data_IF_052539956082
#
_entry.id   IF_052539956082
#
_cell.length_a   1.000
_cell.length_b   1.000
_cell.length_c   1.000
_cell.angle_alpha   90.00
_cell.angle_beta   90.00
_cell.angle_gamma   90.00
#
_symmetry.space_group_name_H-M   'P 1'
#
loop_
_entity.id
_entity.type
_entity.pdbx_description
1 polymer ?
#
# COMPACT_ATOMS: atom_id res chain seq x y z
N UNK A 1 -6.23 9.52 -11.07
CA UNK A 1 -5.76 7.67 -11.85
C UNK A 1 -5.71 7.29 -10.92
N UNK A 2 -6.10 5.95 -11.15
CA UNK A 2 -5.18 4.81 -10.28
C UNK A 2 -3.95 4.50 -10.53
N UNK A 3 -3.86 4.02 -8.93
CA UNK A 3 -2.20 3.58 -9.22
C UNK A 3 -1.93 2.50 -8.03
N UNK A 4 -0.84 1.92 -8.56
CA UNK A 4 -0.05 0.65 -7.51
C UNK A 4 0.58 0.99 -7.29
N UNK A 5 1.57 1.14 -6.18
CA UNK A 5 2.26 0.58 -5.92
C UNK A 5 3.22 0.07 -4.73
N UNK A 6 4.24 -0.77 -4.64
CA UNK A 6 4.72 -1.63 -4.16
C UNK A 6 6.32 -1.88 -3.85
N UNK A 7 6.32 -2.06 -2.43
CA UNK A 7 7.58 -1.86 -1.55
C UNK A 7 7.99 -2.81 -0.92
N UNK A 8 9.46 -3.33 -0.84
CA UNK A 8 9.67 -4.08 0.53
C UNK A 8 9.95 -3.46 1.35
N UNK A 9 9.53 -3.94 2.55
CA UNK A 9 9.69 -3.76 3.80
C UNK A 9 10.77 -4.19 4.29
N UNK A 10 11.74 -4.04 5.14
CA UNK A 10 13.30 -4.19 5.11
C UNK A 10 13.63 -4.64 6.89
N UNK A 11 12.49 -5.02 7.37
CA UNK A 11 12.84 -5.23 9.37
C UNK A 11 11.56 -5.21 9.69
N UNK A 12 11.21 -6.35 10.42
CA UNK A 12 10.53 -6.71 11.43
C UNK A 12 10.05 -5.13 11.98
N UNK A 13 10.85 -4.41 12.79
CA UNK A 13 10.80 -3.22 13.33
C UNK A 13 9.63 -2.36 12.17
N UNK A 14 10.49 -2.13 11.11
CA UNK A 14 9.65 -1.52 9.74
C UNK A 14 8.51 -1.96 9.82
N UNK A 15 8.20 -3.64 9.96
CA UNK A 15 6.55 -4.57 9.23
C UNK A 15 5.49 -3.56 10.66
N UNK A 16 6.29 -3.71 11.70
CA UNK A 16 5.33 -3.38 13.00
C UNK A 16 5.01 -1.25 12.91
N UNK A 17 5.74 -1.29 12.65
CA UNK A 17 5.64 0.02 12.44
C UNK A 17 4.72 0.81 11.28
N UNK A 18 4.40 0.10 10.14
CA UNK A 18 4.27 0.56 9.24
C UNK A 18 2.61 -0.09 9.47
N UNK A 19 2.56 -1.28 10.08
CA UNK A 19 0.95 -1.58 10.68
C UNK A 19 0.46 -0.70 12.02
N UNK A 20 1.65 -0.37 12.56
CA UNK A 20 0.80 0.89 13.69
C UNK A 20 0.28 1.89 13.16
N UNK A 21 1.43 2.51 11.67
CA UNK A 21 0.84 3.60 10.60
C UNK A 21 -0.46 3.88 10.29
N UNK A 22 -0.60 2.16 9.54
CA UNK A 22 -1.68 2.22 8.89
C UNK A 22 -2.81 1.73 10.21
N UNK A 23 -2.95 1.38 11.03
CA UNK A 23 -4.12 1.61 11.43
C UNK A 23 -4.42 2.76 13.15
N UNK A 24 -3.52 3.84 12.10
CA UNK A 24 -3.50 4.93 13.64
C UNK A 24 -3.04 4.02 14.74
N UNK A 25 -2.14 3.56 15.15
CA UNK A 25 -2.37 2.97 16.75
C UNK A 25 -0.80 3.97 17.45
N UNK A 26 -0.24 4.47 16.57
CA UNK A 26 1.50 5.45 16.94
C UNK A 26 0.63 6.54 17.97
N UNK A 27 1.39 6.50 18.92
CA UNK A 27 1.40 7.68 19.70
C UNK A 27 1.96 8.94 19.62
N UNK A 28 2.33 8.99 18.34
CA UNK A 28 3.31 10.21 17.17
C UNK A 28 3.45 10.03 16.03
N UNK A 29 2.44 10.85 15.38
CA UNK A 29 3.18 10.86 13.57
C UNK A 29 4.12 11.68 13.65
N UNK A 30 5.34 11.80 12.65
CA UNK A 30 6.23 12.79 12.10
C UNK A 30 5.40 12.85 10.73
N UNK A 31 4.45 12.36 9.95
CA UNK A 31 3.78 12.99 8.83
C UNK A 31 2.70 13.89 9.33
N UNK A 32 3.16 15.42 8.84
CA UNK A 32 1.94 16.58 9.18
C UNK A 32 0.99 16.46 8.86
N UNK A 33 0.68 15.81 7.65
CA UNK A 33 -0.32 16.13 7.11
C UNK A 33 -1.51 15.01 7.09
N UNK A 34 -1.19 14.26 8.27
CA UNK A 34 -2.47 13.66 8.99
C UNK A 34 -3.40 14.49 9.87
N UNK A 35 -4.07 15.19 9.35
CA UNK A 35 -5.68 15.53 9.68
C UNK A 35 -5.90 14.46 11.27
N UNK A 36 -5.86 14.11 12.22
CA UNK A 36 -6.20 13.20 13.60
C UNK A 36 -8.02 13.61 13.54
N UNK A 37 -8.45 14.49 13.11
CA UNK A 37 -10.02 14.82 13.56
C UNK A 37 -10.80 14.52 12.41
N UNK A 38 -10.10 13.78 11.10
CA UNK A 38 -10.82 12.86 10.17
C UNK A 38 -10.31 11.32 10.36
N UNK A 39 -9.44 11.13 11.00
CA UNK A 39 -9.11 9.67 11.72
C UNK A 39 -10.29 8.43 11.68
N UNK A 40 -10.87 9.16 12.25
CA UNK A 40 -12.71 8.14 12.50
C UNK A 40 -13.48 8.04 11.03
N UNK A 41 -12.51 8.65 10.19
CA UNK A 41 -13.48 8.44 8.01
C UNK A 41 -12.78 7.50 7.65
N UNK A 42 -11.36 6.96 8.45
CA UNK A 42 -10.59 5.69 8.23
C UNK A 42 -11.05 4.39 8.08
N UNK A 43 -11.20 3.48 7.32
CA UNK A 43 -11.90 2.05 6.96
C UNK A 43 -10.52 1.07 7.08
N UNK A 44 -10.80 0.01 7.75
CA UNK A 44 -9.94 -1.38 7.91
C UNK A 44 -10.73 -2.39 7.43
N UNK A 45 -10.07 -3.03 6.57
CA UNK A 45 -11.10 -4.68 5.60
C UNK A 45 -10.26 -5.49 7.20
N UNK A 46 -9.47 -5.41 7.21
CA UNK A 46 -8.91 -6.46 8.23
C UNK A 46 -9.21 -5.89 9.83
N UNK A 47 -10.76 -6.66 10.40
CA UNK A 47 -10.71 -6.26 12.00
C UNK A 47 -9.88 -6.84 12.70
N UNK A 48 -8.68 -6.08 12.75
CA UNK A 48 -7.52 -6.48 13.67
C UNK A 48 -6.92 -5.57 14.10
N UNK A 49 -6.60 -5.33 15.19
CA UNK A 49 -5.53 -4.29 16.00
C UNK A 49 -4.31 -3.99 15.18
N UNK A 50 -3.59 -3.20 15.44
CA UNK A 50 -2.28 -3.28 14.54
C UNK A 50 -1.22 -4.62 15.89
N UNK A 51 -1.56 -4.71 17.04
CA UNK A 51 -0.99 -5.97 17.60
C UNK A 51 -1.18 -7.09 17.19
N UNK A 52 -2.63 -7.46 17.05
CA UNK A 52 -3.33 -8.83 16.40
C UNK A 52 -2.75 -9.04 15.31
N UNK A 53 -2.86 -8.04 13.56
CA UNK A 53 -2.18 -8.10 12.69
C UNK A 53 -0.80 -8.64 12.85
N UNK A 54 0.37 -7.97 13.60
CA UNK A 54 1.56 -8.17 13.90
C UNK A 54 1.73 -9.51 14.03
N UNK A 55 0.64 -10.01 15.82
CA UNK A 55 0.57 -11.03 16.31
C UNK A 55 0.68 -12.41 14.82
N UNK A 56 -0.69 -12.16 13.50
CA UNK A 56 -0.72 -12.65 12.82
C UNK A 56 0.60 -12.76 11.72
N UNK A 57 1.38 -12.10 11.46
CA UNK A 57 2.00 -11.75 10.56
C UNK A 57 3.17 -12.76 11.28
N UNK A 58 3.51 -12.81 12.71
CA UNK A 58 4.67 -13.74 12.89
C UNK A 58 3.75 -15.25 12.73
N UNK A 59 2.58 -15.52 13.80
CA UNK A 59 2.16 -17.06 13.44
C UNK A 59 1.83 -17.34 11.31
N UNK A 60 1.89 -16.84 10.54
CA UNK A 60 1.78 -16.98 9.08
C UNK A 60 3.40 -17.24 8.48
N UNK A 61 3.95 -16.29 9.45
CA UNK A 61 5.30 -16.56 8.80
C UNK A 61 5.98 -17.76 9.04
N UNK A 62 5.84 -18.22 10.60
CA UNK A 62 6.23 -19.10 11.06
C UNK A 62 5.81 -20.74 10.83
N UNK A 63 3.91 -20.43 9.87
CA UNK A 63 3.15 -22.04 9.33
C UNK A 63 4.11 -21.84 7.86
N UNK A 64 4.69 -20.53 7.37
CA UNK A 64 5.39 -21.14 5.88
C UNK A 64 6.63 -21.81 6.02
N UNK A 65 7.63 -21.16 7.25
CA UNK A 65 8.85 -21.59 7.11
C UNK A 65 8.63 -23.21 7.65
N UNK A 66 8.07 -23.18 8.25
CA UNK A 66 7.57 -25.44 8.80
C UNK A 66 7.14 -25.86 7.62
N UNK A 67 6.24 -25.74 6.60
CA UNK A 67 6.47 -25.79 5.47
C UNK A 67 6.99 -26.34 4.39
N UNK A 68 8.18 -25.30 4.68
CA UNK A 68 8.93 -25.55 3.34
C UNK A 68 10.33 -25.91 3.54
N UNK A 69 10.54 -26.13 3.93
CA UNK A 69 11.97 -26.38 5.13
C UNK A 69 13.24 -26.38 4.40
N UNK A 70 13.32 -25.15 4.67
CA UNK A 70 14.64 -24.73 3.55
C UNK A 70 15.62 -23.68 4.44
N UNK A 71 16.60 -23.36 4.44
CA UNK A 71 17.47 -22.89 5.02
C UNK A 71 17.31 -21.62 4.83
N UNK A 72 16.59 -20.31 5.93
CA UNK A 72 16.62 -18.75 5.48
C UNK A 72 17.62 -18.20 5.29
N UNK A 73 17.61 -17.10 4.73
CA UNK A 73 18.80 -16.17 4.32
C UNK A 73 18.14 -15.25 5.00
N UNK A 74 19.20 -14.67 6.05
CA UNK A 74 19.03 -13.43 7.48
C UNK A 74 18.39 -12.42 6.48
N UNK A 75 18.97 -12.36 5.23
CA UNK A 75 18.01 -10.75 4.52
C UNK A 75 16.74 -10.93 3.46
N UNK A 76 16.00 -11.74 4.04
CA UNK A 76 14.35 -12.12 3.65
C UNK A 76 14.09 -11.28 3.44
N UNK A 77 12.91 -10.89 2.40
CA UNK A 77 11.70 -9.97 2.65
C UNK A 77 10.89 -10.50 3.01
N UNK A 78 10.40 -10.47 4.19
CA UNK A 78 9.39 -10.65 5.31
C UNK A 78 7.91 -10.39 4.69
N UNK A 79 8.02 -9.22 4.70
CA UNK A 79 6.55 -7.91 3.83
C UNK A 79 6.93 -7.37 2.63
N UNK A 80 5.63 -7.00 2.17
CA UNK A 80 5.88 -5.95 1.55
C UNK A 80 4.79 -5.11 1.47
N UNK A 81 4.86 -3.88 1.00
CA UNK A 81 4.14 -2.34 1.51
C UNK A 81 3.10 -2.39 0.23
N UNK A 82 2.16 -2.16 0.12
CA UNK A 82 1.16 -2.10 -1.28
C UNK A 82 -0.13 -0.89 -1.32
N UNK A 83 0.68 0.26 -1.52
CA UNK A 83 -0.30 1.41 -2.03
C UNK A 83 -1.24 1.42 -3.38
N UNK A 84 -2.45 1.65 -2.76
CA UNK A 84 -3.30 2.25 -4.06
C UNK A 84 -4.17 3.32 -3.68
N UNK A 85 -3.92 4.49 -5.04
CA UNK A 85 -4.52 5.69 -5.06
C UNK A 85 -6.62 5.46 -5.35
N UNK A 86 -7.09 6.17 -4.66
CA UNK A 86 -8.82 6.47 -4.91
C UNK A 86 -9.06 7.19 -6.33
N UNK A 87 -9.05 7.10 -7.51
CA UNK A 87 -9.43 7.90 -8.34
C UNK A 87 -10.84 8.81 -7.67
N UNK A 88 -10.87 10.11 -7.61
CA UNK A 88 -11.84 10.78 -7.31
C UNK A 88 -13.41 10.52 -8.31
N UNK A 89 -13.51 10.29 -9.07
CA UNK A 89 -14.22 9.88 -9.85
C UNK A 89 -14.97 8.42 -9.71
N UNK A 90 -14.38 7.68 -8.46
CA UNK A 90 -14.98 6.55 -7.91
C UNK A 90 -15.31 6.66 -6.48
N UNK A 91 -16.40 5.63 -5.98
CA UNK A 91 -16.53 6.02 -4.99
C UNK A 91 -15.76 4.90 -4.12
N UNK A 92 -15.64 5.40 -2.92
CA UNK A 92 -14.22 4.45 -2.12
C UNK A 92 -14.78 3.16 -1.67
N UNK A 93 -15.59 3.33 -1.09
CA UNK A 93 -16.32 1.91 -0.10
C UNK A 93 -16.05 1.02 -1.45
N UNK A 94 -16.73 1.39 -2.76
CA UNK A 94 -16.86 0.11 -3.95
C UNK A 94 -15.34 0.05 -4.22
N UNK A 95 -14.71 1.12 -4.26
CA UNK A 95 -12.71 1.02 -4.60
C UNK A 95 -12.07 0.30 -3.50
N UNK A 96 -12.60 0.09 -2.41
CA UNK A 96 -11.73 -0.49 -1.08
C UNK A 96 -12.33 -2.20 -1.31
N UNK A 97 -13.39 -2.19 -1.45
CA UNK A 97 -14.06 -3.58 -1.99
C UNK A 97 -13.09 -4.11 -3.21
N UNK A 98 -13.20 -3.72 -3.82
CA UNK A 98 -12.21 -4.25 -5.65
C UNK A 98 -10.86 -4.13 -5.48
N UNK A 99 -10.01 -3.51 -4.46
CA UNK A 99 -8.63 -3.42 -3.92
C UNK A 99 -8.25 -4.59 -3.18
N UNK A 100 -9.22 -4.69 -2.23
CA UNK A 100 -9.15 -5.87 -1.57
C UNK A 100 -9.38 -7.85 -1.96
N UNK A 101 -10.37 -7.87 -3.17
CA UNK A 101 -10.80 -8.73 -3.99
C UNK A 101 -9.16 -8.70 -5.05
N UNK A 102 -8.56 -7.60 -5.51
CA UNK A 102 -7.29 -7.91 -6.13
C UNK A 102 -6.55 -8.48 -5.11
N UNK A 103 -6.45 -7.55 -4.18
CA UNK A 103 -5.18 -8.58 -3.08
C UNK A 103 -5.41 -9.80 -2.86
N UNK A 104 -6.80 -10.27 -2.63
CA UNK A 104 -7.07 -11.74 -2.23
C UNK A 104 -6.53 -12.20 -3.45
N UNK A 105 -6.97 -12.06 -5.05
CA UNK A 105 -6.54 -12.76 -5.84
C UNK A 105 -5.22 -13.20 -6.06
N UNK A 106 -4.86 -12.05 -6.13
CA UNK A 106 -3.00 -12.17 -6.09
C UNK A 106 -2.47 -12.59 -5.33
N UNK A 107 -2.48 -12.43 -4.06
CA UNK A 107 -1.36 -12.88 -3.17
C UNK A 107 -1.79 -14.14 -2.11
N UNK A 108 -3.50 -14.21 -2.45
CA UNK A 108 -4.10 -14.76 -1.24
C UNK A 108 -4.09 -14.30 -0.46
N UNK A 109 -5.76 -14.52 0.19
CA UNK A 109 -6.29 -14.12 1.73
C UNK A 109 -5.28 -14.04 2.63
N UNK A 110 -4.82 -15.43 2.88
CA UNK A 110 -4.29 -15.91 4.51
C UNK A 110 -2.63 -14.84 4.90
N UNK A 111 -2.35 -14.26 3.64
CA UNK A 111 -0.94 -13.28 3.40
C UNK A 111 -1.31 -11.99 3.71
N UNK A 112 -2.38 -11.84 3.43
CA UNK A 112 -2.68 -10.15 3.95
C UNK A 112 -2.82 -9.99 5.15
N UNK A 113 -1.70 -9.19 6.16
CA UNK A 113 -1.83 -8.83 7.02
C UNK A 113 -2.76 -7.99 7.74
N UNK A 114 -2.55 -6.48 6.94
CA UNK A 114 -3.54 -5.63 6.59
C UNK A 114 -3.85 -4.87 5.65
N UNK A 115 -5.14 -4.51 5.62
CA UNK A 115 -5.22 -3.37 4.38
C UNK A 115 -6.23 -2.28 5.12
N UNK A 116 -5.77 -1.09 5.30
CA UNK A 116 -6.20 0.42 5.72
C UNK A 116 -6.55 1.39 4.70
N UNK A 117 -7.21 2.32 4.44
CA UNK A 117 -8.03 3.02 3.17
C UNK A 117 -7.50 4.93 4.69
N UNK A 118 -6.74 5.50 4.17
CA UNK A 118 -6.47 6.46 4.61
C UNK A 118 -7.11 7.37 4.23
N UNK A 119 -8.23 8.80 4.74
CA UNK A 119 -8.98 9.31 4.59
C UNK A 119 -8.51 11.06 5.10
N UNK A 120 -7.52 10.41 6.16
CA UNK A 120 -7.11 11.73 7.03
C UNK A 120 -5.90 11.70 6.34
N UNK A 121 -5.18 11.85 5.57
CA UNK A 121 -4.37 12.34 4.73
C UNK A 121 -4.15 13.02 3.68
N UNK A 122 -5.38 13.45 3.03
CA UNK A 122 -5.86 14.14 2.12
C UNK A 122 -5.29 15.55 2.51
N UNK A 123 -4.71 16.21 2.16
CA UNK A 123 -3.86 17.92 1.75
C UNK A 123 -3.86 18.12 0.33
N UNK A 124 -3.44 19.45 0.66
CA UNK A 124 -3.51 20.55 -0.72
C UNK A 124 -1.64 20.09 -0.99
N UNK A 125 -1.41 20.40 -2.25
CA UNK A 125 0.15 20.44 -2.67
C UNK A 125 -0.02 21.44 -3.92
N UNK A 126 0.84 22.13 -4.09
CA UNK A 126 1.45 22.66 -5.57
C UNK A 126 2.13 22.04 -6.38
N UNK A 127 1.45 21.31 -7.65
CA UNK A 127 2.09 20.98 -8.51
C UNK A 127 1.95 21.92 -10.45
N UNK A 128 3.03 22.49 -10.73
CA UNK A 128 3.77 23.41 -11.58
C UNK A 128 2.55 24.50 -11.03
N UNK A 129 2.60 24.77 -10.04
CA UNK A 129 2.27 26.38 -9.92
C UNK A 129 0.23 26.53 -9.60
N UNK A 130 -0.08 25.40 -10.03
CA UNK A 130 -1.80 24.87 -9.50
C UNK A 130 -1.71 23.84 -8.03
N UNK A 131 -2.63 24.82 -7.05
CA UNK A 131 -3.01 23.92 -6.32
C UNK A 131 -3.93 22.32 -6.34
N UNK A 132 -3.52 21.38 -5.94
CA UNK A 132 -3.78 20.28 -6.42
C UNK A 132 -4.35 19.74 -4.79
N UNK A 133 -5.07 18.41 -4.46
CA UNK A 133 -5.33 18.25 -3.48
C UNK A 133 -4.78 16.25 -3.50
N UNK A 134 -4.46 15.89 -2.53
CA UNK A 134 -4.00 14.31 -2.56
C UNK A 134 -5.00 13.34 -2.70
N UNK A 135 -4.98 12.05 -2.86
CA UNK A 135 -6.11 11.13 -2.91
C UNK A 135 -5.99 10.82 -1.79
N UNK A 136 -7.35 10.00 -1.46
CA UNK A 136 -7.32 9.03 -0.62
C UNK A 136 -6.54 7.88 -0.87
N UNK A 137 -6.29 6.84 -0.11
CA UNK A 137 -5.05 5.68 -0.61
C UNK A 137 -5.47 4.84 0.57
N UNK A 138 -5.17 3.59 -0.22
CA UNK A 138 -5.08 2.39 0.73
C UNK A 138 -4.08 1.74 0.99
N UNK A 139 -3.64 1.52 1.70
CA UNK A 139 -2.27 0.93 2.39
C UNK A 139 -2.24 -0.76 2.81
N UNK A 140 -1.73 -1.45 2.48
CA UNK A 140 -1.70 -3.13 2.79
C UNK A 140 -0.11 -3.50 2.55
N UNK A 141 -0.19 -4.28 3.89
CA UNK A 141 0.73 -5.52 4.61
C UNK A 141 0.46 -6.84 3.89
N UNK A 142 1.38 -7.47 2.93
CA UNK A 142 1.13 -8.46 2.40
C UNK A 142 2.40 -9.12 2.79
N UNK A 143 2.68 -10.57 3.35
CA UNK A 143 2.88 -11.38 3.28
C UNK A 143 3.60 -11.80 1.52
N UNK A 144 5.02 -12.04 1.03
CA UNK A 144 5.11 -11.71 -0.75
C UNK A 144 5.39 -13.92 -0.67
N UNK A 145 4.63 -14.19 -0.46
CA UNK A 145 4.37 -15.99 -0.95
C UNK A 145 3.92 -16.63 -1.73
N UNK A 146 4.62 -17.06 -2.30
CA UNK A 146 4.10 -17.53 -4.06
C UNK A 146 3.73 -19.05 -3.74
N UNK A 147 3.01 -19.11 -5.12
CA UNK A 147 1.70 -20.66 -5.06
C UNK A 147 2.36 -21.50 -4.76
N UNK A 148 3.64 -21.83 -4.41
CA UNK A 148 4.43 -23.03 -3.87
C UNK A 148 4.69 -23.15 -1.98
N UNK A 149 3.68 -21.74 -1.45
CA UNK A 149 4.31 -21.55 -0.15
C UNK A 149 5.12 -20.90 0.42
N UNK A 150 6.39 -20.49 -0.77
CA UNK A 150 7.59 -20.17 -0.53
C UNK A 150 7.63 -18.60 -0.37
N UNK A 151 8.09 -18.08 1.03
CA UNK A 151 8.97 -16.50 0.95
C UNK A 151 9.58 -16.40 -0.81
N UNK A 152 9.21 -15.43 -1.56
CA UNK A 152 9.75 -14.99 -2.84
C UNK A 152 9.09 -13.22 -3.44
N UNK A 153 9.93 -12.33 -2.43
CA UNK A 153 9.34 -11.24 -2.50
C UNK A 153 9.53 -10.90 -4.34
N UNK A 154 11.19 -11.56 -4.66
CA UNK A 154 11.53 -11.21 -6.41
C UNK A 154 10.63 -12.03 -7.04
N UNK A 155 10.30 -12.71 -6.96
CA UNK A 155 9.16 -13.56 -8.13
C UNK A 155 7.40 -13.07 -8.20
N UNK A 156 7.11 -12.81 -6.65
CA UNK A 156 5.83 -11.85 -6.26
C UNK A 156 5.57 -10.92 -6.97
N UNK A 157 7.13 -9.73 -6.48
CA UNK A 157 7.16 -8.19 -6.88
C UNK A 157 7.06 -8.28 -8.42
N UNK A 158 7.82 -9.29 -9.09
CA UNK A 158 8.89 -8.81 -10.55
C UNK A 158 9.51 -8.04 -10.70
N UNK A 159 10.41 -7.81 -11.89
CA UNK A 159 11.19 -6.50 -11.80
C UNK A 159 10.78 -5.46 -12.67
N UNK A 160 11.45 -4.80 -12.52
CA UNK A 160 10.68 -3.22 -12.82
C UNK A 160 9.86 -2.96 -14.09
N UNK A 161 10.16 -3.95 -14.65
CA UNK A 161 9.17 -4.56 -16.17
C UNK A 161 8.07 -4.82 -15.75
N UNK A 162 8.14 -6.07 -15.16
CA UNK A 162 6.39 -6.46 -14.78
C UNK A 162 6.14 -5.67 -13.45
N UNK A 163 6.78 -4.88 -12.58
CA UNK A 163 6.00 -3.73 -11.75
C UNK A 163 5.16 -2.54 -12.82
N UNK A 164 5.93 -2.02 -13.97
CA UNK A 164 5.07 -1.42 -15.15
C UNK A 164 3.91 -2.11 -15.64
N UNK A 165 4.10 -2.78 -16.05
CA UNK A 165 3.01 -3.78 -16.79
C UNK A 165 2.15 -4.03 -15.50
N UNK A 166 2.47 -4.19 -14.75
CA UNK A 166 1.48 -4.73 -13.02
C UNK A 166 0.31 -3.31 -12.83
N UNK A 167 1.17 -2.01 -13.14
CA UNK A 167 0.66 -0.45 -12.96
C UNK A 167 -0.52 -0.27 -13.92
N UNK A 168 0.05 -0.90 -15.25
CA UNK A 168 -1.23 -0.99 -16.20
C UNK A 168 -2.29 -1.89 -16.11
N UNK A 169 -1.85 -2.98 -16.07
CA UNK A 169 -3.16 -3.75 -15.88
C UNK A 169 -4.24 -3.56 -15.04
N UNK A 170 -3.44 -3.09 -13.46
CA UNK A 170 -4.24 -2.81 -12.50
C UNK A 170 -5.17 -1.69 -13.04
N UNK A 171 -4.49 -0.63 -13.85
CA UNK A 171 -4.99 0.71 -14.49
C UNK A 171 -6.51 0.48 -15.55
N UNK A 172 -6.50 -0.70 -16.46
CA UNK A 172 -6.96 -1.19 -17.22
C UNK A 172 -8.32 -1.90 -16.35
N UNK A 173 -7.71 -2.67 -15.40
CA UNK A 173 -8.67 -3.35 -14.57
C UNK A 173 -9.72 -2.27 -13.60
N UNK A 174 -9.19 -1.41 -13.07
CA UNK A 174 -10.09 -0.19 -12.71
C UNK A 174 -10.77 0.67 -13.61
N UNK A 175 -10.37 0.52 -14.87
CA UNK A 175 -10.77 1.66 -16.25
C UNK A 175 -12.05 0.48 -16.11
N UNK A 176 -12.15 -0.69 -16.37
CA UNK A 176 -13.08 -1.44 -17.04
C UNK A 176 -14.15 -1.80 -16.10
N UNK A 177 -13.48 -1.75 -14.29
CA UNK A 177 -14.95 -2.08 -13.37
C UNK A 177 -15.83 -0.71 -12.95
N UNK A 178 -15.36 0.38 -13.01
CA UNK A 178 -15.17 1.69 -12.73
C UNK A 178 -16.13 2.32 -13.74
N UNK A 179 -15.50 2.62 -15.38
CA UNK A 179 -15.70 3.09 -16.39
C UNK A 179 -15.24 4.38 -16.52
N UNK A 180 -13.87 4.77 -15.51
CA UNK A 180 -13.28 5.56 -15.49
C UNK A 180 -12.39 5.71 -16.72
N UNK A 181 -11.77 6.34 -17.61
CA UNK A 181 -11.13 6.69 -18.42
C UNK A 181 -9.16 7.08 -17.90
N UNK A 182 -8.88 5.72 -18.58
CA UNK A 182 -7.24 5.48 -18.49
C UNK A 182 -6.68 7.56 -18.80
N UNK A 183 -6.30 8.11 -18.08
CA UNK A 183 -5.77 9.23 -18.32
C UNK A 183 -4.24 8.77 -18.53
N UNK A 184 -3.50 8.20 -19.63
CA UNK A 184 -2.20 8.89 -20.24
C UNK A 184 -0.92 9.18 -19.26
N UNK A 185 -1.26 9.81 -17.75
CA UNK A 185 -0.61 10.57 -17.31
C UNK A 185 1.47 10.55 -17.43
N UNK A 186 1.75 11.58 -17.88
CA UNK A 186 3.15 11.31 -17.70
C UNK A 186 3.41 10.99 -16.14
N UNK A 187 4.32 9.78 -15.96
CA UNK A 187 4.55 9.34 -14.50
C UNK A 187 5.29 10.52 -14.50
N UNK A 188 5.30 11.33 -13.07
CA UNK A 188 6.23 12.26 -12.94
C UNK A 188 7.49 11.80 -12.56
N UNK A 189 8.70 11.91 -12.45
CA UNK A 189 9.61 11.93 -12.08
C UNK A 189 9.64 11.95 -10.83
N UNK A 190 9.51 10.30 -10.00
CA UNK A 190 9.60 10.25 -8.45
C UNK A 190 10.20 10.99 -7.77
N UNK A 191 9.54 12.52 -6.98
CA UNK A 191 9.86 13.23 -6.39
C UNK A 191 9.71 12.28 -5.17
N UNK A 192 10.91 12.55 -3.86
CA UNK A 192 10.46 11.97 -2.76
C UNK A 192 9.64 12.78 -2.00
N UNK A 193 9.08 12.39 -1.27
CA UNK A 193 8.02 13.64 -0.04
C UNK A 193 8.81 14.42 0.34
N UNK A 194 10.08 14.51 0.68
CA UNK A 194 10.79 15.61 0.73
C UNK A 194 11.28 16.60 -0.30
N UNK A 195 11.46 16.02 -1.74
CA UNK A 195 11.49 16.72 -2.85
C UNK A 195 10.20 17.85 -3.36
N UNK A 196 8.61 16.99 -2.57
CA UNK A 196 7.43 18.09 -3.50
C UNK A 196 7.59 18.93 -1.79
N UNK A 197 7.85 18.34 -0.65
CA UNK A 197 7.66 19.39 0.66
C UNK A 197 8.75 20.50 -0.25
N UNK A 198 9.72 20.33 -0.20
CA UNK A 198 11.07 21.80 -0.84
C UNK A 198 10.19 22.76 -2.08
N UNK A 199 10.11 21.94 -3.10
CA UNK A 199 9.49 22.13 -4.20
C UNK A 199 7.95 23.55 -3.89
N UNK A 200 7.22 23.42 -2.73
CA UNK A 200 5.93 23.89 -2.27
C UNK A 200 6.90 24.60 -1.19
N UNK A 201 7.84 24.83 -0.79
CA UNK A 201 8.73 26.27 -0.03
C UNK A 201 9.28 27.06 -0.64
N UNK A 202 9.08 26.59 -1.93
CA UNK A 202 9.96 27.65 -2.54
C UNK A 202 9.50 28.65 -3.23
N UNK A 203 8.10 27.98 -3.45
CA UNK A 203 6.87 29.35 -4.16
C UNK A 203 6.02 29.91 -3.08
N UNK A 204 6.54 30.31 -2.29
CA UNK A 204 5.81 30.86 -1.06
C UNK A 204 6.64 32.15 -0.95
#
# INVERSE_FOLDING_TARGET
>A
MASINIQKIKSRQGIQSIIQHNKREHSKYSNEDIDLSKTRLNTTMEQKTADECYQYFKDRLNELDNTTNTNFRKDRVEAIGIEFTIPNEVDSSKFEEFAYRYLCDKYGKENIISADCHRDEVHDYIDNGEVKESLEHIHAVVIPADNSGKLNAKKVMGNKYEMKQMQKDFDELVSKEFGVKYQKGTVPKKKTVEELKRSSEVEL
#
